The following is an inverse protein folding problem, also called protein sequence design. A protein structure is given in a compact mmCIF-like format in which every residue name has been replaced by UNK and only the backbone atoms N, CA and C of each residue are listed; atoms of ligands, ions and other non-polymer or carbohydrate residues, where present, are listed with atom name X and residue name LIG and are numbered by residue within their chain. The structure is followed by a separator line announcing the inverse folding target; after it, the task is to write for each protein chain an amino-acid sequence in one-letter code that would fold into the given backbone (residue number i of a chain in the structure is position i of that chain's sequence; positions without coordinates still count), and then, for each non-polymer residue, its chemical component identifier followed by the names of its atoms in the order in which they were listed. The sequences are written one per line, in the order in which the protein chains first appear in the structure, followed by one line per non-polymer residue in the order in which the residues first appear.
data_IF_397249661881
#
_entry.id   IF_397249661881
#
_cell.length_a   1.000
_cell.length_b   1.000
_cell.length_c   1.000
_cell.angle_alpha   90.00
_cell.angle_beta   90.00
_cell.angle_gamma   90.00
#
_symmetry.space_group_name_H-M   'P 1'
#
loop_
_entity.id
_entity.type
_entity.pdbx_description
1 polymer ?
#
# COMPACT_ATOMS: atom_id res chain seq x y z
N UNK A 1 25.22 -22.45 -2.15
CA UNK A 1 24.40 -22.12 -0.59
C UNK A 1 25.76 -21.37 0.11
N UNK A 2 25.42 -20.04 1.00
CA UNK A 2 26.00 -19.49 1.45
C UNK A 2 25.61 -20.21 2.71
N UNK A 3 26.35 -20.81 3.19
CA UNK A 3 26.02 -21.29 4.83
C UNK A 3 25.85 -20.17 5.79
N UNK A 4 25.10 -20.26 6.67
CA UNK A 4 25.04 -18.81 7.51
C UNK A 4 25.86 -19.14 8.51
N UNK A 5 26.58 -18.07 9.12
CA UNK A 5 27.61 -17.71 9.99
C UNK A 5 26.97 -18.56 11.29
N UNK A 6 28.32 -18.90 12.21
CA UNK A 6 28.24 -19.90 13.21
C UNK A 6 27.51 -18.88 14.12
N UNK A 7 26.36 -20.05 15.01
CA UNK A 7 25.51 -18.92 16.57
C UNK A 7 26.37 -18.48 17.02
N UNK A 8 26.32 -16.78 17.72
CA UNK A 8 26.82 -16.64 19.05
C UNK A 8 27.25 -17.21 20.06
N UNK A 9 27.82 -17.37 20.87
CA UNK A 9 28.10 -17.79 22.37
C UNK A 9 27.10 -16.91 23.18
N UNK A 10 26.72 -17.31 24.82
CA UNK A 10 25.84 -16.32 25.42
C UNK A 10 27.03 -15.07 25.73
N UNK A 11 28.25 -15.53 26.19
CA UNK A 11 29.09 -14.53 26.50
C UNK A 11 29.25 -13.20 25.10
N UNK A 12 30.22 -13.50 23.76
CA UNK A 12 29.58 -12.97 22.87
C UNK A 12 28.57 -12.36 22.62
N UNK A 13 27.33 -12.77 22.53
CA UNK A 13 26.00 -12.35 22.56
C UNK A 13 25.59 -10.88 23.62
N UNK A 14 25.93 -10.96 24.48
CA UNK A 14 26.22 -10.19 25.66
C UNK A 14 27.34 -8.83 25.31
N UNK A 15 28.36 -9.42 25.01
CA UNK A 15 29.07 -8.71 24.85
C UNK A 15 29.25 -7.38 23.93
N UNK A 16 28.35 -8.33 22.15
CA UNK A 16 27.99 -7.12 21.22
C UNK A 16 26.93 -6.38 22.00
N UNK A 17 26.12 -6.93 22.95
CA UNK A 17 25.12 -6.20 23.04
C UNK A 17 25.02 -5.14 24.09
N UNK A 18 26.21 -5.02 25.04
CA UNK A 18 26.95 -4.03 25.61
C UNK A 18 27.89 -2.73 24.87
N UNK A 19 27.93 -3.51 23.59
CA UNK A 19 28.52 -2.29 22.64
C UNK A 19 27.47 -1.92 21.80
N UNK A 20 26.29 -2.33 21.26
CA UNK A 20 25.42 -2.07 21.14
C UNK A 20 24.80 -0.71 21.36
N UNK A 21 24.74 -0.89 23.13
CA UNK A 21 24.45 0.29 23.47
C UNK A 21 24.83 1.72 24.26
N UNK A 22 26.59 1.17 23.47
CA UNK A 22 27.37 2.22 23.38
C UNK A 22 27.43 3.34 21.83
N UNK A 23 26.37 2.45 21.08
CA UNK A 23 25.89 3.35 19.56
C UNK A 23 27.44 2.37 18.49
N UNK A 24 27.64 1.78 18.72
CA UNK A 24 28.74 0.42 18.09
C UNK A 24 28.01 0.09 16.84
N UNK A 25 27.90 0.32 15.17
CA UNK A 25 27.42 0.42 14.39
C UNK A 25 27.98 -1.37 14.15
N UNK A 26 29.80 -1.61 14.23
CA UNK A 26 29.72 -3.15 13.84
C UNK A 26 29.26 -3.66 14.78
N UNK A 27 29.25 -3.49 16.05
CA UNK A 27 28.30 -5.10 16.78
C UNK A 27 27.19 -4.79 16.20
N UNK A 28 26.39 -3.93 15.97
CA UNK A 28 25.57 -3.70 15.16
C UNK A 28 24.97 -5.05 14.19
N UNK A 29 25.59 -4.60 13.51
CA UNK A 29 25.70 -5.14 12.09
C UNK A 29 26.19 -7.02 12.49
N UNK A 30 27.33 -7.11 13.41
CA UNK A 30 27.49 -8.49 13.59
C UNK A 30 26.28 -9.40 14.78
N UNK A 31 25.51 -8.31 15.10
CA UNK A 31 24.00 -9.07 15.88
C UNK A 31 23.07 -9.78 14.75
N UNK A 32 22.81 -8.54 13.57
CA UNK A 32 22.37 -9.26 13.23
C UNK A 32 22.98 -10.28 11.73
N UNK A 33 23.83 -10.22 11.61
CA UNK A 33 24.91 -11.25 10.51
C UNK A 33 24.44 -12.46 11.09
N UNK A 34 25.00 -13.00 12.48
CA UNK A 34 24.80 -14.36 13.32
C UNK A 34 23.51 -14.60 13.86
N UNK A 35 22.54 -13.52 13.48
CA UNK A 35 21.39 -14.54 14.24
C UNK A 35 20.40 -14.44 13.13
N UNK A 36 21.12 -14.32 11.56
CA UNK A 36 20.27 -14.48 10.16
C UNK A 36 19.67 -16.01 10.64
N UNK A 37 20.38 -17.54 10.47
CA UNK A 37 19.92 -18.56 10.77
C UNK A 37 18.21 -18.56 11.62
N UNK A 38 18.25 -17.66 12.54
CA UNK A 38 16.97 -18.17 13.68
C UNK A 38 16.19 -17.34 12.67
N UNK A 39 16.26 -16.18 11.85
CA UNK A 39 15.55 -15.59 10.55
C UNK A 39 14.79 -16.57 9.58
N UNK A 40 15.90 -17.68 9.40
CA UNK A 40 15.38 -18.88 8.61
C UNK A 40 14.75 -19.67 9.19
N UNK A 41 14.93 -20.32 10.68
CA UNK A 41 14.42 -21.65 11.33
C UNK A 41 12.95 -20.63 11.57
N UNK A 42 13.01 -19.14 11.70
CA UNK A 42 11.16 -18.70 11.96
C UNK A 42 10.48 -18.89 10.60
N UNK A 43 10.77 -18.15 9.52
CA UNK A 43 10.04 -18.40 8.23
C UNK A 43 10.00 -20.11 7.64
N UNK A 44 10.95 -20.66 8.33
CA UNK A 44 10.75 -22.28 7.88
C UNK A 44 9.27 -22.37 7.95
N UNK A 45 8.88 -22.12 9.28
CA UNK A 45 7.44 -22.35 9.65
C UNK A 45 6.33 -21.86 9.29
N UNK A 46 6.50 -20.27 8.35
CA UNK A 46 5.53 -20.07 7.48
C UNK A 46 5.56 -20.90 6.00
N UNK A 47 6.87 -21.17 5.93
CA UNK A 47 6.66 -22.22 4.58
C UNK A 47 5.65 -22.92 4.22
N UNK A 48 5.33 -23.64 4.83
CA UNK A 48 4.01 -24.82 4.87
C UNK A 48 2.62 -24.24 5.01
N UNK A 49 2.94 -22.86 4.91
CA UNK A 49 1.38 -22.52 4.45
C UNK A 49 0.92 -22.67 3.26
N UNK A 50 -0.30 -22.72 3.12
CA UNK A 50 -0.80 -22.65 1.61
C UNK A 50 -0.80 -21.02 0.59
N UNK A 51 0.05 -20.14 1.08
CA UNK A 51 0.38 -19.13 0.37
C UNK A 51 1.52 -18.97 -0.39
N UNK A 52 1.41 -18.71 -1.44
CA UNK A 52 2.59 -18.46 -3.36
C UNK A 52 3.27 -17.80 -2.49
N UNK A 53 4.03 -17.47 -1.28
CA UNK A 53 5.05 -16.72 -0.88
C UNK A 53 6.39 -17.32 -1.15
N UNK A 54 7.03 -16.68 -1.61
CA UNK A 54 8.37 -16.97 -2.49
C UNK A 54 9.30 -16.40 -0.74
N UNK A 55 10.15 -17.92 -0.34
CA UNK A 55 10.86 -17.80 0.98
C UNK A 55 11.83 -16.21 0.56
N UNK A 56 12.56 -16.60 -0.31
CA UNK A 56 13.38 -15.36 -0.37
C UNK A 56 12.65 -14.22 0.51
N UNK A 57 11.24 -13.67 0.11
CA UNK A 57 10.24 -12.31 0.63
C UNK A 57 10.13 -12.70 2.16
N UNK A 58 10.26 -13.80 2.61
CA UNK A 58 9.87 -13.69 3.81
C UNK A 58 10.73 -13.54 4.67
N UNK A 59 12.14 -14.49 4.32
CA UNK A 59 13.61 -13.93 4.83
C UNK A 59 13.58 -12.67 4.42
N UNK A 60 13.43 -11.83 3.97
CA UNK A 60 13.35 -10.50 3.63
C UNK A 60 12.61 -9.56 4.97
N UNK A 61 11.56 -9.87 4.54
CA UNK A 61 10.55 -9.43 5.61
C UNK A 61 11.12 -10.04 6.91
N UNK A 62 11.39 -11.68 7.83
CA UNK A 62 11.72 -11.89 8.82
C UNK A 62 12.89 -11.29 8.98
N UNK A 63 14.10 -10.66 8.10
CA UNK A 63 15.49 -9.58 8.90
C UNK A 63 15.05 -8.58 9.12
N UNK A 64 13.87 -7.79 7.86
CA UNK A 64 13.39 -6.35 8.63
C UNK A 64 12.89 -6.39 10.26
N UNK A 65 12.62 -7.45 10.74
CA UNK A 65 11.84 -8.05 12.22
C UNK A 65 13.32 -8.06 12.62
N UNK A 66 14.26 -8.91 12.77
CA UNK A 66 15.15 -9.44 13.48
C UNK A 66 15.94 -7.57 13.39
N UNK A 67 15.91 -7.00 12.15
CA UNK A 67 16.86 -5.44 12.73
C UNK A 67 15.68 -4.40 13.76
N UNK A 68 14.47 -4.87 13.62
CA UNK A 68 13.66 -3.89 14.71
C UNK A 68 14.10 -4.26 16.22
N UNK A 69 14.16 -5.90 16.03
CA UNK A 69 14.47 -6.27 17.42
C UNK A 69 16.01 -6.07 18.09
N UNK A 70 17.47 -5.57 17.09
CA UNK A 70 18.44 -5.37 17.50
C UNK A 70 18.63 -4.30 18.10
N UNK A 71 17.74 -3.10 17.73
CA UNK A 71 17.69 -1.74 17.25
C UNK A 71 16.56 -1.07 18.75
N UNK A 72 15.93 -1.77 18.93
CA UNK A 72 14.99 -1.95 20.18
C UNK A 72 14.92 -3.11 21.31
N UNK A 73 15.69 -4.34 21.84
CA UNK A 73 16.36 -4.30 22.60
C UNK A 73 16.92 -4.04 23.80
N UNK A 74 16.13 -3.86 24.91
CA UNK A 74 16.24 -3.94 26.32
C UNK A 74 17.07 -4.68 27.05
N UNK A 75 18.75 -4.37 27.17
CA UNK A 75 19.23 -5.91 27.86
C UNK A 75 18.81 -5.62 29.70
N UNK A 76 18.43 -4.65 30.10
CA UNK A 76 18.24 -4.47 31.48
C UNK A 76 16.71 -5.79 31.86
N UNK A 77 16.09 -6.01 30.87
CA UNK A 77 15.07 -6.67 30.91
C UNK A 77 15.40 -8.29 30.47
N UNK A 78 14.67 -8.93 31.76
CA UNK A 78 15.85 -9.96 32.39
C UNK A 78 15.19 -11.28 30.84
N UNK A 79 15.00 -11.31 29.96
CA UNK A 79 14.78 -11.74 28.28
C UNK A 79 15.78 -12.09 27.42
N UNK A 80 16.11 -13.32 27.23
CA UNK A 80 17.29 -13.54 26.20
C UNK A 80 17.32 -13.20 24.70
N UNK A 81 17.83 -12.43 24.40
CA UNK A 81 17.51 -11.84 22.60
C UNK A 81 16.77 -12.61 21.96
N UNK A 82 17.62 -13.61 21.61
CA UNK A 82 16.55 -14.68 20.76
C UNK A 82 15.66 -14.79 20.73
N UNK A 83 14.42 -14.78 22.12
CA UNK A 83 13.42 -15.19 22.21
C UNK A 83 12.26 -13.67 22.21
N UNK A 84 13.16 -12.41 22.44
CA UNK A 84 12.76 -11.25 21.90
C UNK A 84 12.84 -11.03 20.03
N UNK A 85 13.80 -11.62 19.73
CA UNK A 85 13.98 -11.36 18.46
C UNK A 85 12.88 -12.58 17.33
N UNK A 86 12.81 -13.48 17.89
CA UNK A 86 11.87 -14.48 17.50
C UNK A 86 10.44 -14.29 17.29
N UNK A 87 10.22 -12.86 18.37
CA UNK A 87 9.17 -12.29 18.53
C UNK A 87 8.59 -11.46 17.70
N UNK A 88 9.56 -10.33 17.47
CA UNK A 88 9.72 -9.45 16.69
C UNK A 88 9.77 -9.90 15.17
N UNK A 89 10.61 -11.08 15.35
CA UNK A 89 10.11 -11.32 13.81
C UNK A 89 8.72 -12.13 13.17
N UNK A 90 8.39 -12.96 13.80
CA UNK A 90 6.94 -13.45 14.19
C UNK A 90 5.99 -12.20 13.81
N UNK A 91 5.99 -11.07 14.64
CA UNK A 91 5.56 -10.03 14.23
C UNK A 91 5.09 -9.47 12.74
N UNK A 92 6.58 -9.44 12.57
CA UNK A 92 6.82 -8.71 11.23
C UNK A 92 6.50 -9.70 9.69
N UNK A 93 6.61 -10.63 9.89
CA UNK A 93 5.52 -12.04 9.26
C UNK A 93 4.54 -12.00 9.17
N UNK A 94 3.50 -11.57 10.74
CA UNK A 94 2.12 -12.04 10.80
C UNK A 94 1.34 -10.47 9.87
N UNK A 95 2.41 -9.17 9.93
CA UNK A 95 2.01 -8.14 9.84
C UNK A 95 1.55 -8.03 8.16
N UNK A 96 3.02 -8.82 7.41
CA UNK A 96 2.64 -8.92 6.10
C UNK A 96 1.58 -9.55 5.73
N UNK A 97 1.26 -10.97 6.50
CA UNK A 97 -0.20 -11.32 6.19
C UNK A 97 -1.58 -11.01 6.51
N UNK A 98 -1.60 -9.58 7.57
CA UNK A 98 -2.61 -9.24 7.50
C UNK A 98 -2.82 -8.19 6.30
N UNK A 99 -1.47 -7.52 6.23
CA UNK A 99 -1.34 -6.57 4.41
C UNK A 99 -2.18 -7.24 3.21
N UNK A 100 -1.73 -8.34 3.37
CA UNK A 100 -1.88 -9.04 1.64
C UNK A 100 -3.83 -9.30 2.30
N UNK A 101 -3.91 -9.81 3.27
CA UNK A 101 -5.17 -10.53 3.31
C UNK A 101 -6.61 -9.12 2.73
N UNK A 102 -6.13 -7.93 3.09
CA UNK A 102 -6.78 -6.64 2.66
C UNK A 102 -6.39 -6.72 1.46
N UNK A 103 -5.32 -7.28 0.72
CA UNK A 103 -5.31 -7.22 -1.13
C UNK A 103 -6.10 -8.31 -1.42
N UNK A 104 -6.76 -9.35 -0.85
CA UNK A 104 -7.35 -10.86 -1.42
C UNK A 104 -8.57 -10.01 -1.95
N UNK A 105 -9.09 -8.80 -1.95
CA UNK A 105 -10.46 -8.19 -2.13
C UNK A 105 -10.05 -7.09 -3.74
N UNK A 106 -8.93 -7.21 -3.86
CA UNK A 106 -8.22 -6.38 -4.71
C UNK A 106 -8.43 -7.26 -6.20
N UNK A 107 -8.93 -7.13 -7.38
CA UNK A 107 -9.56 -7.83 -8.35
C UNK A 107 -8.32 -6.90 -9.79
N UNK A 108 -7.50 -7.98 -10.54
CA UNK A 108 -6.44 -7.43 -11.20
C UNK A 108 -7.54 -6.72 -12.31
N UNK A 109 -7.56 -5.59 -12.88
CA UNK A 109 -8.18 -5.16 -14.45
C UNK A 109 -8.08 -5.62 -15.25
N UNK A 110 -6.73 -6.54 -15.65
CA UNK A 110 -6.69 -7.75 -16.67
C UNK A 110 -7.01 -8.95 -16.47
N UNK A 111 -7.41 -9.38 -15.51
CA UNK A 111 -8.36 -10.33 -15.35
C UNK A 111 -9.83 -10.77 -16.25
N UNK A 112 -9.37 -11.26 -17.20
CA UNK A 112 -10.80 -12.23 -17.91
C UNK A 112 -12.04 -12.42 -17.22
N UNK A 113 -13.32 -11.79 -18.04
CA UNK A 113 -14.45 -11.68 -16.94
C UNK A 113 -14.79 -13.06 -17.75
N UNK A 114 -14.74 -12.82 -19.35
CA UNK A 114 -15.47 -13.83 -20.20
C UNK A 114 -14.61 -13.51 -21.80
N UNK A 115 -15.46 -13.72 -22.29
CA UNK A 115 -15.17 -13.97 -23.75
C UNK A 115 -15.93 -13.65 -24.79
N UNK A 116 -16.18 -12.90 -25.94
CA UNK A 116 -16.72 -12.74 -27.10
C UNK A 116 -17.01 -13.32 -27.88
N UNK A 117 -18.15 -13.27 -28.64
CA UNK A 117 -18.36 -14.16 -29.54
C UNK A 117 -17.45 -14.83 -30.56
N UNK A 118 -16.50 -13.97 -30.85
CA UNK A 118 -15.15 -14.28 -31.44
C UNK A 118 -14.19 -15.26 -30.93
N UNK A 119 -14.22 -15.25 -29.45
CA UNK A 119 -13.15 -16.08 -28.91
C UNK A 119 -12.45 -15.41 -28.42
N UNK A 120 -12.34 -14.08 -27.84
CA UNK A 120 -11.56 -13.32 -27.48
C UNK A 120 -11.39 -12.87 -25.99
N UNK A 121 -10.48 -13.04 -25.17
CA UNK A 121 -10.83 -12.48 -23.95
C UNK A 121 -11.36 -11.60 -23.72
N UNK A 122 -12.29 -10.94 -22.69
CA UNK A 122 -12.76 -9.36 -22.18
C UNK A 122 -12.23 -9.47 -20.96
N UNK A 123 -11.54 -8.30 -20.71
CA UNK A 123 -10.79 -7.88 -19.43
C UNK A 123 -11.52 -7.01 -18.85
N UNK A 124 -11.77 -7.07 -17.33
CA UNK A 124 -12.71 -5.83 -17.03
C UNK A 124 -11.71 -4.86 -17.14
N UNK A 125 -10.96 -4.31 -17.43
CA UNK A 125 -10.91 -3.01 -17.97
C UNK A 125 -11.49 -2.80 -19.42
N UNK A 126 -11.35 -3.42 -19.88
CA UNK A 126 -12.27 -3.21 -21.24
C UNK A 126 -13.92 -3.02 -20.48
N UNK A 127 -14.53 -3.29 -19.78
CA UNK A 127 -16.01 -3.29 -19.65
C UNK A 127 -15.97 -1.65 -19.00
N UNK A 128 -15.36 -1.52 -18.04
CA UNK A 128 -14.98 -0.31 -16.60
C UNK A 128 -14.46 0.82 -18.12
N UNK A 129 -13.73 0.41 -19.19
CA UNK A 129 -13.48 1.58 -19.87
C UNK A 129 -14.66 2.36 -20.64
N UNK A 130 -15.80 1.48 -21.45
CA UNK A 130 -16.43 1.97 -22.18
C UNK A 130 -17.56 2.26 -21.32
N UNK A 131 -17.83 2.57 -20.18
CA UNK A 131 -18.75 3.18 -19.18
C UNK A 131 -17.88 4.35 -18.56
N UNK A 132 -16.57 4.42 -18.68
CA UNK A 132 -16.09 5.47 -18.38
C UNK A 132 -15.99 6.91 -19.83
N UNK A 133 -16.07 6.09 -20.91
CA UNK A 133 -16.19 7.03 -22.24
C UNK A 133 -17.52 7.68 -22.09
N UNK A 134 -18.91 7.33 -21.96
CA UNK A 134 -20.02 7.55 -21.55
C UNK A 134 -20.58 8.43 -20.90
N UNK A 135 -19.59 8.28 -19.91
CA UNK A 135 -19.83 9.92 -19.01
C UNK A 135 -18.80 10.81 -19.04
N UNK A 136 -17.50 11.16 -19.51
CA UNK A 136 -17.25 12.20 -19.95
C UNK A 136 -17.41 12.80 -20.76
N UNK A 137 -17.67 14.06 -20.06
CA UNK A 137 -18.26 14.75 -20.76
C UNK A 137 -17.29 15.14 -22.01
N UNK A 138 -18.11 15.08 -23.45
CA UNK A 138 -16.82 15.41 -24.71
C UNK A 138 -16.75 16.93 -24.57
N UNK A 139 -15.05 17.13 -24.80
CA UNK A 139 -14.51 18.28 -24.00
C UNK A 139 -15.34 19.29 -25.34
N UNK A 140 -15.80 18.63 -26.41
CA UNK A 140 -16.43 19.90 -27.39
C UNK A 140 -18.04 20.33 -26.73
N UNK A 141 -18.38 19.11 -26.22
CA UNK A 141 -20.16 19.52 -25.91
C UNK A 141 -19.63 20.66 -24.44
N UNK A 142 -18.91 20.52 -23.52
CA UNK A 142 -18.52 21.05 -22.36
C UNK A 142 -18.29 22.65 -22.77
N UNK A 143 -17.47 22.47 -24.05
CA UNK A 143 -17.29 24.20 -24.70
C UNK A 143 -18.45 24.43 -24.79
N UNK A 144 -18.81 23.91 -26.11
CA UNK A 144 -20.49 24.21 -26.53
C UNK A 144 -21.50 25.04 -25.61
N UNK A 145 -21.52 23.93 -24.69
CA UNK A 145 -22.59 24.42 -23.42
C UNK A 145 -22.12 25.79 -22.53
N UNK A 146 -20.74 25.82 -22.78
CA UNK A 146 -19.87 26.92 -22.14
C UNK A 146 -20.47 27.95 -23.14
N UNK A 147 -20.14 27.94 -23.96
CA UNK A 147 -20.24 29.52 -25.12
C UNK A 147 -22.03 29.40 -25.09
N UNK A 148 -22.76 28.71 -24.89
CA UNK A 148 -24.17 28.80 -24.99
C UNK A 148 -24.50 29.75 -23.58
N UNK A 149 -23.91 29.16 -22.65
CA UNK A 149 -24.27 29.95 -21.16
C UNK A 149 -24.39 31.72 -21.64
N UNK A 150 -22.36 31.63 -21.95
CA UNK A 150 -22.03 32.67 -22.19
C UNK A 150 -22.87 33.75 -22.97
N UNK A 151 -23.56 33.11 -24.15
CA UNK A 151 -24.19 33.63 -25.22
C UNK A 151 -25.63 34.14 -24.24
N UNK A 152 -26.03 33.62 -23.47
CA UNK A 152 -27.31 33.72 -22.87
C UNK A 152 -27.28 34.98 -22.08
N UNK A 153 -25.78 35.06 -20.99
CA UNK A 153 -25.31 36.05 -19.83
C UNK A 153 -25.32 37.22 -20.77
N UNK A 154 -24.74 37.10 -21.90
CA UNK A 154 -24.57 38.34 -22.73
C UNK A 154 -25.62 39.33 -23.32
N UNK A 155 -26.77 38.60 -23.72
CA UNK A 155 -28.22 38.76 -24.13
C UNK A 155 -28.41 39.20 -23.20
N UNK A 156 -28.91 38.68 -22.21
CA UNK A 156 -30.55 37.99 -21.28
C UNK A 156 -31.11 39.77 -20.62
N UNK A 157 -30.16 40.65 -20.47
CA UNK A 157 -30.63 42.13 -20.34
C UNK A 157 -31.06 42.89 -21.50
N UNK A 158 -30.77 42.57 -22.58
CA UNK A 158 -31.41 42.83 -24.29
C UNK A 158 -32.59 42.51 -24.56
N UNK A 159 -33.01 41.35 -24.11
CA UNK A 159 -34.08 40.25 -24.40
C UNK A 159 -35.17 40.53 -23.54
N UNK A 160 -34.82 40.71 -22.24
CA UNK A 160 -36.31 40.48 -21.10
C UNK A 160 -36.04 42.12 -20.35
N UNK A 161 -37.28 42.37 -19.74
CA UNK A 161 -37.61 43.06 -19.47
C UNK A 161 -37.45 43.10 -17.60
N UNK A 162 -36.75 44.26 -16.95
CA UNK A 162 -35.84 44.32 -15.67
C UNK A 162 -36.61 43.58 -14.58
N UNK A 163 -38.33 43.04 -14.77
CA UNK A 163 -38.94 42.08 -14.13
C UNK A 163 -38.87 40.99 -14.56
N UNK A 164 -39.11 40.30 -15.41
CA UNK A 164 -38.20 39.21 -16.10
C UNK A 164 -37.21 38.43 -15.76
N UNK A 165 -36.15 39.63 -15.65
CA UNK A 165 -34.45 39.25 -14.94
C UNK A 165 -34.51 38.97 -13.55
N UNK A 166 -35.21 39.88 -12.77
CA UNK A 166 -35.22 39.39 -11.33
C UNK A 166 -36.09 38.45 -10.50
N UNK A 167 -37.12 37.99 -11.31
CA UNK A 167 -37.79 36.69 -11.42
C UNK A 167 -36.82 35.72 -11.71
N UNK A 168 -36.35 35.57 -12.69
CA UNK A 168 -35.18 34.39 -13.49
C UNK A 168 -34.05 34.64 -12.25
N UNK A 169 -33.54 35.35 -11.86
CA UNK A 169 -32.77 35.33 -10.48
C UNK A 169 -32.92 35.04 -9.67
N UNK A 170 -34.04 34.89 -8.90
CA UNK A 170 -34.17 34.39 -7.73
C UNK A 170 -34.59 32.69 -7.97
N UNK A 171 -35.58 32.44 -9.26
CA UNK A 171 -35.67 31.02 -9.34
C UNK A 171 -34.91 30.13 -10.32
N UNK A 172 -33.71 30.45 -10.46
CA UNK A 172 -32.67 29.51 -10.98
C UNK A 172 -30.98 30.24 -10.56
N UNK A 173 -30.86 31.29 -9.44
CA UNK A 173 -29.83 31.53 -8.36
C UNK A 173 -29.19 32.08 -9.92
N UNK A 174 -29.19 32.65 -10.57
CA UNK A 174 -28.50 33.52 -11.77
C UNK A 174 -27.55 35.01 -10.99
N UNK A 175 -26.48 35.07 -11.78
CA UNK A 175 -25.79 36.33 -11.05
C UNK A 175 -25.63 36.08 -9.33
N UNK A 176 -25.66 35.06 -8.90
CA UNK A 176 -25.27 34.84 -7.06
C UNK A 176 -26.33 35.40 -5.90
N UNK A 177 -27.67 35.66 -6.86
CA UNK A 177 -28.73 35.29 -6.11
C UNK A 177 -29.12 34.17 -5.38
N UNK A 178 -29.79 34.37 -4.09
CA UNK A 178 -29.61 33.20 -3.34
C UNK A 178 -31.00 32.84 -3.14
#
# INVERSE_FOLDING_TARGET
MKTFEKPLSAQEEKELLIKLREGDSVARNALIEKNMRLVAHIVKKYTSTERDYINEDLISVGTIGLIKAVDSFDIERNVRFSTYAAKCIDNEILMLFRQDKKKEREVSLNEPIGKDKEGNEISLKDIIGEDSEKKQPDAVEDYMFYEQIKCIYGNIEKVLAPREIEILKYRYGLFGAK
#
